data_IF_285217442579
#
_entry.id   IF_285217442579
#
_cell.length_a   1.000
_cell.length_b   1.000
_cell.length_c   1.000
_cell.angle_alpha   90.00
_cell.angle_beta   90.00
_cell.angle_gamma   90.00
#
_symmetry.space_group_name_H-M   'P 1'
#
loop_
_entity.id
_entity.type
_entity.pdbx_description
1 polymer ?
#
# COMPACT_ATOMS: atom_id res chain seq x y z
N UNK A 1 -18.44 -6.07 30.26
CA UNK A 1 -19.28 -5.86 29.33
C UNK A 1 -19.36 -6.41 28.55
N UNK A 2 -19.81 -7.91 28.41
CA UNK A 2 -19.69 -9.05 27.66
C UNK A 2 -21.12 -8.87 26.75
N UNK A 3 -21.04 -8.17 25.46
CA UNK A 3 -22.42 -8.29 24.49
C UNK A 3 -22.11 -9.19 24.13
N UNK A 4 -23.45 -9.85 23.59
CA UNK A 4 -23.55 -11.64 22.84
C UNK A 4 -23.42 -11.12 21.32
N UNK A 5 -22.03 -11.74 21.30
CA UNK A 5 -21.52 -11.58 19.80
C UNK A 5 -22.19 -12.48 18.97
N UNK A 6 -22.90 -12.88 18.01
CA UNK A 6 -23.21 -13.14 17.49
C UNK A 6 -22.76 -14.24 16.61
N UNK A 7 -22.32 -15.41 16.89
CA UNK A 7 -21.54 -16.37 16.16
C UNK A 7 -21.83 -16.34 14.67
N UNK A 8 -22.99 -16.03 14.45
CA UNK A 8 -23.23 -15.91 12.83
C UNK A 8 -22.45 -15.03 12.04
N UNK A 9 -22.34 -13.51 13.14
CA UNK A 9 -21.90 -12.31 12.61
C UNK A 9 -19.95 -12.43 12.14
N UNK A 10 -20.40 -13.22 13.13
CA UNK A 10 -18.37 -13.72 13.53
C UNK A 10 -18.18 -14.68 12.32
N UNK A 11 -18.80 -15.61 12.42
CA UNK A 11 -18.71 -16.65 10.79
C UNK A 11 -18.83 -16.04 9.39
N UNK A 12 -19.93 -14.89 9.50
CA UNK A 12 -19.78 -14.02 8.12
C UNK A 12 -18.71 -13.29 7.91
N UNK A 13 -18.10 -12.61 8.71
CA UNK A 13 -16.78 -12.07 8.88
C UNK A 13 -15.90 -12.69 8.30
N UNK A 14 -15.85 -13.63 9.17
CA UNK A 14 -14.60 -14.89 9.30
C UNK A 14 -15.09 -15.09 7.25
N UNK A 15 -15.68 -15.97 6.79
CA UNK A 15 -16.05 -15.93 5.43
C UNK A 15 -15.59 -15.21 4.40
N UNK A 16 -16.57 -13.67 4.54
CA UNK A 16 -15.71 -12.90 3.78
C UNK A 16 -14.51 -12.63 3.89
N UNK A 17 -13.65 -12.66 5.03
CA UNK A 17 -12.13 -11.92 4.88
C UNK A 17 -11.78 -13.12 4.15
N UNK A 18 -11.69 -14.19 4.27
CA UNK A 18 -11.54 -15.65 3.86
C UNK A 18 -11.86 -15.76 2.25
N UNK A 19 -13.01 -15.42 1.97
CA UNK A 19 -13.08 -15.40 0.17
C UNK A 19 -12.67 -14.43 -0.02
N UNK A 20 -12.51 -13.25 -0.08
CA UNK A 20 -11.62 -11.95 -0.05
C UNK A 20 -9.93 -12.33 -0.37
N UNK A 21 -9.19 -12.69 0.76
CA UNK A 21 -8.21 -12.97 0.52
C UNK A 21 -7.96 -14.41 -0.47
N UNK A 22 -8.81 -15.27 -0.62
CA UNK A 22 -8.62 -16.24 -1.91
C UNK A 22 -8.87 -16.32 -3.30
N UNK A 23 -9.90 -14.92 -3.08
CA UNK A 23 -9.81 -14.59 -4.66
C UNK A 23 -8.38 -13.53 -4.36
N UNK A 24 -8.08 -12.93 -4.07
CA UNK A 24 -6.97 -11.97 -4.16
C UNK A 24 -5.76 -12.94 -4.14
N UNK A 25 -5.39 -14.17 -3.93
CA UNK A 25 -4.69 -15.28 -4.51
C UNK A 25 -4.30 -15.80 -5.81
N UNK A 26 -6.03 -16.29 -6.16
CA UNK A 26 -6.14 -16.37 -7.23
C UNK A 26 -6.07 -15.69 -8.57
N UNK A 27 -5.89 -14.40 -8.35
CA UNK A 27 -6.02 -13.20 -9.22
C UNK A 27 -4.24 -12.61 -9.42
N UNK A 28 -3.75 -12.78 -10.94
CA UNK A 28 -2.46 -12.40 -10.96
C UNK A 28 -2.22 -10.76 -10.76
N UNK A 29 -1.14 -10.84 -10.32
CA UNK A 29 -0.35 -9.53 -8.96
C UNK A 29 -0.92 -8.22 -9.66
N UNK A 30 -1.14 -8.18 -10.93
CA UNK A 30 -1.22 -7.17 -11.98
C UNK A 30 -2.79 -6.64 -11.41
N UNK A 31 -3.69 -7.74 -11.83
CA UNK A 31 -5.27 -7.56 -11.50
C UNK A 31 -5.25 -6.90 -10.23
N UNK A 32 -4.55 -7.56 -9.15
CA UNK A 32 -4.17 -7.29 -7.80
C UNK A 32 -4.37 -6.33 -7.44
N UNK A 33 -3.24 -5.45 -7.97
CA UNK A 33 -3.01 -4.00 -8.11
C UNK A 33 -4.14 -2.89 -8.50
N UNK A 34 -4.73 -3.66 -9.94
CA UNK A 34 -5.81 -2.71 -10.80
C UNK A 34 -7.04 -2.74 -9.46
N UNK A 35 -7.72 -3.60 -8.85
CA UNK A 35 -7.89 -3.89 -7.97
C UNK A 35 -8.42 -2.62 -6.68
N UNK A 36 -7.07 -2.95 -6.40
CA UNK A 36 -6.43 -2.12 -4.79
C UNK A 36 -6.42 -0.92 -4.83
N UNK A 37 -6.15 -0.22 -6.53
CA UNK A 37 -6.40 1.12 -6.83
C UNK A 37 -8.05 1.59 -7.06
N UNK A 38 -8.77 0.64 -7.75
CA UNK A 38 -10.57 0.93 -7.70
C UNK A 38 -10.76 1.18 -6.47
N UNK A 39 -10.30 0.03 -5.00
CA UNK A 39 -10.79 0.01 -3.94
C UNK A 39 -10.34 1.24 -3.45
N UNK A 40 -9.02 1.98 -3.71
CA UNK A 40 -8.30 3.39 -3.35
C UNK A 40 -9.68 4.35 -3.52
N UNK A 41 -9.71 4.57 -5.10
CA UNK A 41 -10.57 5.44 -5.57
C UNK A 41 -11.84 5.24 -4.91
N UNK A 42 -12.62 4.29 -4.70
CA UNK A 42 -14.17 4.15 -4.26
C UNK A 42 -13.49 4.98 -2.80
N UNK A 43 -12.77 4.16 -1.73
CA UNK A 43 -12.35 5.36 -0.30
C UNK A 43 -13.00 6.94 -0.48
N UNK A 44 -11.61 7.19 -1.19
CA UNK A 44 -11.35 8.73 -1.84
C UNK A 44 -12.77 9.57 -1.59
N UNK A 45 -13.95 8.66 -2.52
CA UNK A 45 -15.13 9.55 -2.55
C UNK A 45 -15.98 8.82 -1.62
N UNK A 46 -16.18 7.65 -0.82
CA UNK A 46 -17.09 7.29 0.47
C UNK A 46 -16.51 8.14 1.16
N UNK A 47 -14.78 8.55 1.66
CA UNK A 47 -14.31 8.85 2.70
C UNK A 47 -13.99 10.85 2.43
N UNK A 48 -14.08 11.73 2.08
CA UNK A 48 -13.97 12.57 1.38
C UNK A 48 -13.04 13.50 2.24
N UNK A 49 -13.65 13.21 3.78
CA UNK A 49 -11.88 14.02 4.92
C UNK A 49 -10.76 13.57 4.77
N UNK A 50 -10.58 12.33 4.61
CA UNK A 50 -9.35 11.61 4.63
C UNK A 50 -8.37 11.98 2.76
N UNK A 51 -9.37 12.04 2.10
CA UNK A 51 -8.57 12.76 0.62
C UNK A 51 -8.68 14.18 0.68
N UNK A 52 -9.83 15.18 1.60
CA UNK A 52 -9.27 16.18 1.37
C UNK A 52 -8.34 16.91 2.50
N UNK A 53 -7.63 16.10 3.50
CA UNK A 53 -6.37 15.85 4.58
C UNK A 53 -5.18 15.37 3.37
N UNK A 54 -5.41 14.97 2.48
CA UNK A 54 -4.34 14.50 1.36
C UNK A 54 -3.46 15.30 0.47
N UNK A 55 -5.29 16.47 0.24
CA UNK A 55 -5.21 17.53 -0.63
C UNK A 55 -4.19 18.64 0.16
N UNK A 56 -4.57 18.56 1.18
CA UNK A 56 -4.14 19.92 2.40
C UNK A 56 -2.54 19.62 2.46
N UNK A 57 -2.13 18.23 2.90
CA UNK A 57 -0.87 18.20 2.91
C UNK A 57 0.08 18.17 1.27
N UNK A 58 -0.68 17.86 0.77
CA UNK A 58 0.39 17.68 -1.21
C UNK A 58 0.36 19.40 -1.03
N UNK A 59 -0.56 19.97 -1.03
CA UNK A 59 -0.89 21.47 -1.04
C UNK A 59 0.55 22.25 -0.55
N UNK A 60 0.94 21.97 1.25
CA UNK A 60 1.41 22.47 1.93
C UNK A 60 2.98 21.91 1.79
N UNK A 61 3.17 20.19 0.91
CA UNK A 61 4.72 19.73 0.80
C UNK A 61 4.95 20.49 -0.37
N UNK A 62 3.99 21.21 -1.42
CA UNK A 62 4.25 21.70 -2.97
C UNK A 62 3.34 23.14 -3.10
N UNK A 63 4.24 23.91 -1.94
CA UNK A 63 2.89 25.27 -2.58
C UNK A 63 2.99 25.60 -4.09
N UNK A 64 4.14 25.59 -4.89
CA UNK A 64 3.94 26.32 -6.22
C UNK A 64 3.13 25.10 -7.60
N UNK A 65 2.63 24.03 -6.76
CA UNK A 65 2.01 23.46 -7.80
C UNK A 65 0.25 23.50 -7.79
N UNK A 66 0.07 24.09 -9.31
CA UNK A 66 -1.47 24.05 -9.94
C UNK A 66 -2.35 22.88 -8.95
N UNK A 67 -3.38 23.50 -8.46
CA UNK A 67 -4.39 22.69 -7.79
C UNK A 67 -4.45 21.44 -8.11
N UNK A 68 -5.34 21.34 -9.52
CA UNK A 68 -5.53 19.65 -10.30
C UNK A 68 -4.35 18.63 -10.09
N UNK A 69 -2.96 19.15 -10.19
CA UNK A 69 -1.90 18.47 -9.77
C UNK A 69 -2.11 17.78 -8.71
N UNK A 70 -2.40 18.54 -7.67
CA UNK A 70 -2.05 18.33 -6.06
C UNK A 70 -2.86 17.43 -5.39
N UNK A 71 -4.42 17.74 -6.29
CA UNK A 71 -5.60 16.27 -6.38
C UNK A 71 -5.08 15.45 -6.97
N UNK A 72 -4.56 15.21 -8.35
CA UNK A 72 -4.31 14.10 -8.74
C UNK A 72 -3.12 13.27 -8.22
N UNK A 73 -2.09 14.38 -7.36
CA UNK A 73 -1.20 13.44 -6.53
C UNK A 73 -1.24 12.52 -4.89
N UNK A 74 -2.73 13.34 -4.52
CA UNK A 74 -3.24 12.84 -3.35
C UNK A 74 -4.18 12.01 -3.60
N UNK A 75 -5.06 11.65 -4.84
CA UNK A 75 -5.73 10.82 -5.41
C UNK A 75 -4.37 9.33 -5.69
N UNK A 76 -3.53 9.63 -6.17
CA UNK A 76 -2.71 8.22 -6.62
C UNK A 76 -2.07 7.55 -5.35
N UNK A 77 -1.74 8.68 -4.27
CA UNK A 77 -0.94 8.88 -3.22
C UNK A 77 -2.10 7.42 -1.95
N UNK A 78 -3.41 8.00 -1.95
CA UNK A 78 -4.30 6.90 -1.71
C UNK A 78 -3.99 5.39 -2.11
N UNK A 79 -4.21 5.30 -3.32
CA UNK A 79 -4.51 4.54 -4.30
C UNK A 79 -2.94 3.52 -3.85
N UNK A 80 -1.91 4.07 -4.30
CA UNK A 80 -0.56 3.62 -3.54
C UNK A 80 -0.16 3.01 -2.39
N UNK A 81 -1.01 3.53 -1.25
CA UNK A 81 -1.30 3.14 -0.14
C UNK A 81 -2.24 1.63 0.23
N UNK A 82 -2.97 1.64 -0.52
CA UNK A 82 -3.97 0.60 -1.13
C UNK A 82 -3.11 -0.44 -1.40
N UNK A 83 -2.49 -0.12 -2.85
CA UNK A 83 -1.51 -0.88 -3.44
C UNK A 83 -0.35 -1.70 -2.41
N UNK A 84 -0.17 -0.93 -1.65
CA UNK A 84 1.12 -1.41 -0.94
C UNK A 84 0.31 -2.49 0.83
N UNK A 85 -1.07 -1.77 0.67
CA UNK A 85 -1.49 -2.82 2.04
C UNK A 85 -2.35 -4.03 1.36
N UNK A 86 -2.85 -3.91 0.15
CA UNK A 86 -3.54 -4.83 0.66
C UNK A 86 -2.70 -6.15 -0.79
N UNK A 87 -1.62 -5.65 -1.68
CA UNK A 87 -0.91 -6.21 -2.51
C UNK A 87 0.57 -6.63 -1.83
N UNK A 88 1.40 -5.46 -1.57
CA UNK A 88 2.85 -6.13 -1.08
C UNK A 88 2.52 -6.73 -0.03
N UNK A 89 1.59 -6.31 1.77
CA UNK A 89 1.83 -7.11 2.51
C UNK A 89 1.30 -8.35 2.48
N UNK A 90 0.47 -8.63 1.42
CA UNK A 90 0.12 -10.07 1.02
C UNK A 90 1.40 -11.30 0.17
N UNK A 91 1.96 -10.11 -1.03
CA UNK A 91 2.50 -11.30 -1.70
C UNK A 91 4.31 -10.93 -1.73
N UNK A 92 4.56 -9.76 -0.88
CA UNK A 92 6.05 -9.57 -0.58
C UNK A 92 6.89 -10.72 0.30
N UNK A 93 6.14 -11.08 1.33
CA UNK A 93 6.91 -12.10 2.39
C UNK A 93 7.06 -13.34 1.30
N UNK A 94 6.13 -13.78 0.05
CA UNK A 94 6.13 -14.99 -0.71
C UNK A 94 7.49 -14.57 -1.68
N UNK A 95 7.57 -13.68 -1.88
CA UNK A 95 8.36 -13.25 -3.48
C UNK A 95 9.65 -13.29 -3.15
N UNK A 96 9.77 -12.00 -2.02
CA UNK A 96 11.33 -11.92 -1.76
C UNK A 96 11.52 -12.84 -0.43
N UNK A 97 12.32 -13.62 -1.27
CA UNK A 97 13.31 -14.80 -0.38
C UNK A 97 14.73 -14.05 -0.59
N UNK A 98 15.58 -14.98 0.41
CA UNK A 98 17.18 -14.85 0.50
C UNK A 98 17.59 -15.16 -0.64
N UNK A 99 17.02 -15.61 -1.54
CA UNK A 99 17.43 -15.91 -3.04
C UNK A 99 17.19 -15.47 -3.84
N UNK A 100 15.88 -15.00 -3.93
CA UNK A 100 15.21 -14.27 -4.92
C UNK A 100 15.16 -12.89 -4.90
N UNK A 101 15.06 -12.20 -3.65
CA UNK A 101 15.59 -10.56 -3.42
C UNK A 101 15.90 -9.71 -4.67
N UNK A 102 17.50 -10.41 -5.01
CA UNK A 102 17.93 -9.00 -6.20
C UNK A 102 17.10 -9.42 -7.64
N UNK A 103 16.20 -10.01 -8.32
CA UNK A 103 15.48 -10.10 -9.15
C UNK A 103 14.29 -9.28 -8.70
N UNK A 104 13.74 -8.80 -7.89
CA UNK A 104 13.09 -7.96 -7.15
C UNK A 104 13.34 -6.56 -6.94
N UNK A 105 14.37 -6.51 -6.30
CA UNK A 105 14.99 -5.28 -5.91
C UNK A 105 16.08 -5.18 -6.89
N UNK A 106 15.89 -4.18 -7.24
CA UNK A 106 17.52 -3.17 -7.58
C UNK A 106 17.63 -1.99 -6.98
N UNK A 107 19.00 -2.57 -6.08
CA UNK A 107 19.48 -1.47 -5.55
C UNK A 107 20.58 -0.38 -6.25
N UNK A 108 20.31 0.99 -6.13
CA UNK A 108 20.75 2.14 -6.47
C UNK A 108 22.24 2.07 -6.70
N UNK A 109 23.19 3.34 -6.63
CA UNK A 109 24.82 3.46 -6.22
C UNK A 109 24.79 3.02 -4.57
N UNK A 110 25.22 1.84 -4.81
CA UNK A 110 25.51 1.45 -3.65
C UNK A 110 26.85 1.51 -3.04
N UNK A 111 27.73 2.12 -4.09
CA UNK A 111 29.33 2.53 -3.62
C UNK A 111 29.73 2.84 -2.82
N UNK A 112 29.05 4.32 -2.50
CA UNK A 112 28.84 4.97 -1.55
C UNK A 112 28.75 4.60 -0.02
N UNK A 113 27.61 3.70 0.29
CA UNK A 113 27.11 2.84 1.54
C UNK A 113 28.31 1.79 1.35
N UNK A 114 28.92 0.93 0.75
CA UNK A 114 29.87 0.24 0.67
C UNK A 114 31.15 1.09 0.85
N UNK A 115 31.86 1.86 0.56
CA UNK A 115 32.67 2.68 1.21
C UNK A 115 32.94 2.94 2.56
N UNK A 116 31.37 3.40 2.78
CA UNK A 116 30.97 3.80 4.25
C UNK A 116 31.45 2.17 5.28
N UNK A 117 31.04 1.52 5.17
CA UNK A 117 31.04 -0.15 5.47
C UNK A 117 32.43 -0.38 5.98
N UNK A 118 33.21 -0.73 4.73
CA UNK A 118 34.49 -0.93 4.56
C UNK A 118 35.27 -0.35 5.32
N UNK A 119 35.13 1.10 5.59
CA UNK A 119 35.79 2.12 6.37
C UNK A 119 35.41 2.49 7.92
N UNK A 120 34.26 0.94 8.14
CA UNK A 120 34.58 1.31 9.60
C UNK A 120 34.08 2.85 10.14
N UNK A 121 33.78 3.76 9.55
CA UNK A 121 33.38 5.02 10.01
C UNK A 121 32.42 5.33 10.48
N UNK A 122 31.30 5.36 11.81
CA UNK A 122 30.06 5.99 11.62
C UNK A 122 29.36 7.12 10.86
N UNK A 123 28.01 6.81 10.27
CA UNK A 123 27.50 7.49 9.41
C UNK A 123 27.07 8.32 9.90
#
# INVERSE_FOLDING_TARGET
MAGTRSAFKDLAQYAAVRTAVTLLHSFDVRTSLATAAGIGSLFCRLHSRHYRRAIEHVTDAFPDWPAGRCERVAMRSIENMFRIFMVDAMVTPRLITKSTWPQYIRIGNLKDAMDHFIRNKPA
#
